data_IF_424608970018
#
_entry.id   IF_424608970018
#
_cell.length_a   1.000
_cell.length_b   1.000
_cell.length_c   1.000
_cell.angle_alpha   90.00
_cell.angle_beta   90.00
_cell.angle_gamma   90.00
#
_symmetry.space_group_name_H-M   'P 1'
#
loop_
_entity.id
_entity.type
_entity.pdbx_description
1 polymer ?
#
# COMPACT_ATOMS: atom_id res chain seq x y z
N UNK A 1 7.75 -42.58 -27.68
CA UNK A 1 7.67 -42.01 -26.31
C UNK A 1 9.35 -41.52 -25.65
N UNK A 2 9.18 -40.19 -25.98
CA UNK A 2 10.43 -39.30 -25.52
C UNK A 2 10.26 -38.43 -25.01
N UNK A 3 11.36 -38.55 -23.69
CA UNK A 3 11.03 -37.87 -22.58
C UNK A 3 11.47 -36.26 -23.51
N UNK A 4 10.57 -34.93 -23.38
CA UNK A 4 11.23 -34.08 -23.66
C UNK A 4 11.91 -33.93 -22.83
N UNK A 5 13.47 -33.36 -23.08
CA UNK A 5 14.37 -32.69 -21.80
C UNK A 5 14.02 -31.70 -21.86
N UNK A 6 13.53 -31.44 -20.87
CA UNK A 6 13.03 -29.61 -19.75
C UNK A 6 14.93 -29.30 -19.31
N UNK A 7 15.02 -28.27 -20.12
CA UNK A 7 16.71 -27.70 -19.67
C UNK A 7 16.82 -27.29 -18.59
N UNK A 8 18.05 -27.42 -18.18
CA UNK A 8 17.85 -26.81 -16.40
C UNK A 8 17.33 -25.58 -16.09
N UNK A 9 16.39 -25.52 -15.72
CA UNK A 9 15.82 -24.04 -14.98
C UNK A 9 17.12 -23.18 -14.27
N UNK A 10 17.29 -22.26 -15.20
CA UNK A 10 18.08 -21.05 -14.91
C UNK A 10 18.00 -20.72 -13.35
N UNK A 11 18.73 -21.55 -12.23
CA UNK A 11 19.01 -21.03 -10.48
C UNK A 11 19.22 -19.36 -10.88
N UNK A 12 18.26 -18.37 -11.11
CA UNK A 12 18.29 -16.76 -10.62
C UNK A 12 17.98 -16.34 -9.37
N UNK A 13 18.86 -15.55 -9.18
CA UNK A 13 18.93 -14.74 -7.24
C UNK A 13 17.76 -13.73 -7.54
N UNK A 14 17.48 -13.67 -6.29
CA UNK A 14 16.17 -12.43 -5.96
C UNK A 14 16.71 -11.12 -6.45
N UNK A 15 18.25 -10.92 -6.53
CA UNK A 15 18.63 -9.64 -6.86
C UNK A 15 18.86 -9.55 -8.61
N UNK A 16 18.33 -11.21 -9.37
CA UNK A 16 18.58 -10.42 -10.93
C UNK A 16 17.01 -10.66 -10.88
N UNK A 17 15.99 -11.09 -10.43
CA UNK A 17 14.54 -11.24 -10.42
C UNK A 17 14.07 -9.36 -9.78
N UNK A 18 15.03 -8.91 -9.15
CA UNK A 18 14.55 -7.32 -8.32
C UNK A 18 15.20 -6.23 -9.91
N UNK A 19 16.52 -6.84 -10.66
CA UNK A 19 16.73 -6.43 -11.79
C UNK A 19 16.19 -6.07 -12.93
N UNK A 20 15.06 -7.27 -13.42
CA UNK A 20 14.32 -7.21 -14.31
C UNK A 20 13.22 -6.14 -13.64
N UNK A 21 12.15 -6.07 -12.72
CA UNK A 21 11.46 -5.65 -11.80
C UNK A 21 11.75 -4.26 -12.13
N UNK A 22 13.07 -3.75 -11.62
CA UNK A 22 13.55 -2.08 -11.78
C UNK A 22 13.66 -1.86 -13.28
N UNK A 23 13.83 -2.72 -14.70
CA UNK A 23 14.05 -2.72 -15.80
C UNK A 23 12.59 -2.33 -16.62
N UNK A 24 11.64 -3.41 -15.92
CA UNK A 24 10.39 -3.31 -16.06
C UNK A 24 9.52 -1.67 -15.75
N UNK A 25 9.61 -1.45 -14.07
CA UNK A 25 9.13 -0.11 -13.48
C UNK A 25 9.80 1.23 -14.27
N UNK A 26 11.06 1.23 -14.62
CA UNK A 26 11.48 2.31 -14.94
C UNK A 26 11.25 2.23 -16.27
N UNK A 27 10.97 1.60 -17.39
CA UNK A 27 9.97 1.93 -18.84
C UNK A 27 8.63 2.56 -18.27
N UNK A 28 7.89 1.55 -17.38
CA UNK A 28 6.54 2.24 -17.31
C UNK A 28 6.49 3.51 -16.19
N UNK A 29 7.51 4.42 -15.48
CA UNK A 29 7.79 5.35 -15.07
C UNK A 29 8.05 6.44 -16.31
N UNK A 30 9.00 6.50 -17.12
CA UNK A 30 9.17 6.86 -18.61
C UNK A 30 8.12 7.31 -19.42
N UNK A 31 7.34 6.19 -19.45
CA UNK A 31 5.58 6.05 -19.73
C UNK A 31 4.60 6.95 -19.11
N UNK A 32 4.96 7.10 -17.99
CA UNK A 32 3.82 7.80 -17.15
C UNK A 32 3.96 8.72 -16.78
N UNK A 33 5.62 9.36 -17.00
CA UNK A 33 6.15 10.86 -16.57
C UNK A 33 7.08 11.42 -17.65
N UNK A 34 7.91 10.95 -18.71
CA UNK A 34 8.95 11.70 -19.24
C UNK A 34 8.49 11.48 -20.99
N UNK A 35 7.61 10.27 -21.07
CA UNK A 35 7.34 9.94 -22.58
C UNK A 35 5.01 10.45 -22.44
N UNK A 36 5.26 10.86 -21.28
CA UNK A 36 3.36 11.16 -21.50
C UNK A 36 2.51 11.54 -22.08
N UNK A 37 2.44 12.11 -23.08
CA UNK A 37 1.96 13.15 -24.05
C UNK A 37 1.82 11.82 -25.33
N UNK A 38 3.27 11.09 -25.17
CA UNK A 38 3.39 10.12 -26.28
C UNK A 38 2.26 8.97 -25.96
N UNK A 39 2.26 7.97 -24.62
CA UNK A 39 1.48 7.21 -23.86
C UNK A 39 -0.04 7.85 -23.93
N UNK A 40 -0.57 9.27 -23.34
CA UNK A 40 -1.62 9.54 -23.75
C UNK A 40 -2.17 9.37 -25.01
N UNK A 41 -1.34 9.15 -26.03
CA UNK A 41 -1.71 9.49 -27.89
C UNK A 41 -1.99 8.00 -28.02
N UNK A 42 -1.20 7.34 -27.81
CA UNK A 42 -1.20 5.60 -27.71
C UNK A 42 -2.18 5.24 -27.61
N UNK A 43 -2.86 5.70 -25.94
CA UNK A 43 -3.92 5.07 -25.46
C UNK A 43 -5.06 5.45 -25.92
N UNK A 44 -5.67 5.15 -26.76
CA UNK A 44 -6.59 5.67 -27.75
C UNK A 44 -8.17 4.84 -27.34
N UNK A 45 -9.34 5.60 -26.99
CA UNK A 45 -10.53 4.69 -26.55
C UNK A 45 -11.57 4.40 -27.56
N UNK A 46 -11.09 4.76 -28.93
CA UNK A 46 -11.75 3.92 -30.11
C UNK A 46 -11.19 2.67 -30.50
N UNK A 47 -10.04 2.39 -29.88
CA UNK A 47 -9.48 1.02 -30.64
C UNK A 47 -10.20 0.05 -29.00
N UNK A 48 -9.05 -1.33 -29.33
CA UNK A 48 -9.39 -2.70 -28.77
C UNK A 48 -8.72 -2.15 -27.29
N UNK A 49 -9.05 -3.20 -26.43
CA UNK A 49 -9.09 -3.28 -25.28
C UNK A 49 -7.05 -2.74 -24.86
N UNK A 50 -7.00 -1.87 -24.57
CA UNK A 50 -5.04 -1.97 -24.69
C UNK A 50 -4.87 -1.89 -23.38
N UNK A 51 -3.49 -2.26 -23.12
CA UNK A 51 -2.90 -2.92 -21.93
C UNK A 51 -0.98 -1.36 -22.07
N UNK A 52 -0.67 -1.86 -20.42
CA UNK A 52 0.53 -0.96 -20.66
C UNK A 52 1.42 -2.24 -20.13
N UNK A 53 2.55 -2.20 -20.90
CA UNK A 53 4.07 -3.57 -20.64
C UNK A 53 5.07 -2.62 -20.26
N UNK A 54 5.68 -3.42 -19.25
CA UNK A 54 7.49 -2.68 -18.90
C UNK A 54 8.06 -3.47 -19.48
N UNK A 55 9.28 -3.26 -20.00
CA UNK A 55 10.52 -4.32 -20.39
C UNK A 55 11.48 -4.28 -19.61
N UNK A 56 12.17 -5.02 -19.24
CA UNK A 56 13.54 -5.23 -18.44
C UNK A 56 15.28 -4.64 -18.78
N UNK A 57 14.35 -3.88 -20.48
CA UNK A 57 15.62 -2.92 -20.79
C UNK A 57 15.31 -1.76 -20.42
N UNK A 58 14.89 -1.05 -19.94
CA UNK A 58 13.62 0.20 -19.86
C UNK A 58 13.33 0.77 -20.28
N UNK A 59 12.33 0.00 -21.10
CA UNK A 59 11.58 0.01 -22.62
C UNK A 59 10.21 -0.01 -22.13
N UNK A 60 9.23 0.70 -22.57
CA UNK A 60 7.58 0.78 -22.30
C UNK A 60 6.33 0.30 -23.85
N UNK A 61 5.92 -0.41 -23.66
CA UNK A 61 4.68 -0.45 -24.89
C UNK A 61 3.61 -0.44 -24.56
N UNK A 62 2.75 0.53 -25.43
CA UNK A 62 0.93 0.48 -25.64
C UNK A 62 0.86 -0.79 -26.57
N UNK A 63 0.09 -1.56 -26.45
CA UNK A 63 -0.49 -3.19 -27.29
C UNK A 63 -1.34 -3.90 -26.60
N UNK A 64 -2.39 -4.55 -27.10
CA UNK A 64 -3.41 -5.99 -27.05
C UNK A 64 -2.56 -6.59 -25.94
N UNK A 65 -3.61 -7.40 -25.20
CA UNK A 65 -3.01 -8.70 -24.13
C UNK A 65 -2.25 -9.58 -25.18
N UNK A 66 -1.46 -10.29 -24.58
CA UNK A 66 -1.10 -11.61 -25.56
C UNK A 66 -1.89 -12.67 -26.08
N UNK A 67 -2.31 -12.90 -26.99
CA UNK A 67 -2.88 -13.98 -28.44
C UNK A 67 -2.89 -15.40 -27.01
N UNK A 68 -1.81 -15.44 -26.53
CA UNK A 68 -1.23 -16.97 -26.18
C UNK A 68 -1.72 -17.14 -24.77
N UNK A 69 -2.56 -18.71 -24.99
CA UNK A 69 -3.41 -18.53 -24.10
C UNK A 69 -2.51 -20.56 -23.34
N UNK A 70 -2.16 -20.50 -22.00
CA UNK A 70 -1.69 -19.60 -21.01
C UNK A 70 -0.41 -18.53 -21.47
N UNK A 71 -0.82 -17.29 -21.17
CA UNK A 71 0.59 -16.93 -21.38
C UNK A 71 1.95 -16.82 -20.53
N UNK A 72 2.82 -16.30 -21.09
CA UNK A 72 4.20 -16.84 -20.30
C UNK A 72 4.30 -16.07 -19.38
N UNK A 73 3.67 -14.80 -18.89
CA UNK A 73 3.54 -14.15 -17.51
C UNK A 73 2.64 -13.61 -17.02
N UNK A 74 2.01 -13.23 -16.22
CA UNK A 74 0.85 -12.68 -15.39
C UNK A 74 0.78 -10.84 -16.78
N UNK A 75 -0.41 -11.24 -16.97
CA UNK A 75 -1.28 -10.21 -18.14
C UNK A 75 -1.10 -8.51 -16.82
N UNK A 76 -0.77 -7.44 -17.48
CA UNK A 76 -1.36 -6.01 -17.34
C UNK A 76 -2.75 -6.07 -16.91
N UNK A 77 -3.18 -4.69 -16.39
CA UNK A 77 -4.69 -3.97 -16.82
C UNK A 77 -5.03 -4.40 -18.10
N UNK A 78 -6.48 -4.49 -18.34
CA UNK A 78 -6.52 -4.38 -19.46
C UNK A 78 -8.06 -3.26 -19.61
N UNK A 79 -7.96 -2.76 -21.10
CA UNK A 79 -8.55 -1.56 -21.10
C UNK A 79 -8.16 -0.25 -20.94
N UNK A 80 -6.76 -0.35 -20.64
CA UNK A 80 -6.64 1.33 -19.52
C UNK A 80 -6.91 2.82 -20.66
N UNK A 81 -7.10 2.27 -21.91
CA UNK A 81 -7.61 3.15 -23.23
C UNK A 81 -9.39 3.85 -22.55
N UNK A 82 -9.97 3.11 -22.09
CA UNK A 82 -11.58 3.14 -21.93
C UNK A 82 -11.65 4.41 -21.26
N UNK A 83 -11.32 4.55 -19.86
CA UNK A 83 -11.10 5.51 -19.00
C UNK A 83 -10.08 7.08 -18.85
N UNK A 84 -9.28 7.11 -20.10
CA UNK A 84 -9.00 8.13 -20.57
C UNK A 84 -9.44 9.18 -20.25
N UNK A 85 -10.49 9.19 -21.54
CA UNK A 85 -10.99 10.30 -21.64
C UNK A 85 -11.99 10.87 -20.62
N UNK A 86 -12.58 10.20 -19.83
CA UNK A 86 -13.85 9.86 -18.76
C UNK A 86 -13.18 10.66 -17.59
N UNK A 87 -11.83 10.43 -16.91
CA UNK A 87 -11.33 11.28 -16.15
C UNK A 87 -10.60 12.35 -16.01
N UNK A 88 -10.00 12.81 -14.96
CA UNK A 88 -8.74 13.74 -15.16
C UNK A 88 -7.33 13.25 -15.55
N UNK A 89 -6.71 13.66 -16.15
CA UNK A 89 -5.55 13.06 -16.99
C UNK A 89 -5.05 12.63 -15.98
N UNK A 90 -5.10 12.95 -14.74
CA UNK A 90 -3.57 12.77 -13.40
C UNK A 90 -4.08 11.90 -12.63
N UNK A 91 -5.64 11.21 -12.42
CA UNK A 91 -5.99 10.54 -11.98
C UNK A 91 -6.20 9.12 -12.60
N UNK A 92 -6.41 9.40 -14.30
CA UNK A 92 -5.90 8.30 -14.98
C UNK A 92 -4.72 8.02 -15.16
N UNK A 93 -3.74 9.11 -15.02
CA UNK A 93 -2.29 8.38 -14.48
C UNK A 93 -2.14 7.85 -13.75
N UNK A 94 -2.70 8.18 -12.69
CA UNK A 94 -2.55 7.47 -11.02
C UNK A 94 -3.25 5.70 -11.15
N UNK A 95 -4.21 5.78 -12.03
CA UNK A 95 -4.88 4.69 -11.84
C UNK A 95 -4.01 3.41 -12.26
N UNK A 96 -3.72 4.09 -13.92
CA UNK A 96 -2.78 3.34 -14.18
C UNK A 96 -1.50 2.86 -13.70
N UNK A 97 -1.02 4.15 -12.78
CA UNK A 97 0.55 3.90 -11.85
C UNK A 97 -0.09 2.52 -10.78
N UNK A 98 -1.68 2.75 -10.53
CA UNK A 98 -1.58 1.72 -9.18
C UNK A 98 -1.68 0.25 -10.18
N UNK A 99 -2.12 -0.34 -11.24
CA UNK A 99 -2.48 -0.99 -11.85
C UNK A 99 -0.71 -1.76 -12.59
N UNK A 100 0.05 -0.69 -12.91
CA UNK A 100 1.06 -1.24 -13.05
C UNK A 100 2.36 -1.71 -11.90
N UNK A 101 1.72 -0.80 -10.71
CA UNK A 101 2.61 -1.77 -9.54
C UNK A 101 2.32 -2.94 -9.02
N UNK A 102 0.66 -3.25 -9.16
CA UNK A 102 0.07 -4.45 -8.88
C UNK A 102 0.42 -5.37 -9.76
N UNK A 103 1.03 -5.35 -11.46
CA UNK A 103 1.25 -5.88 -12.53
C UNK A 103 2.93 -6.45 -12.28
N UNK A 104 3.76 -5.37 -12.06
CA UNK A 104 4.94 -5.66 -11.70
C UNK A 104 5.31 -6.65 -10.16
N UNK A 105 4.72 -6.19 -9.04
CA UNK A 105 4.67 -7.35 -8.45
C UNK A 105 4.32 -8.38 -8.55
N UNK A 106 3.32 -9.28 -9.20
CA UNK A 106 2.78 -10.51 -10.16
C UNK A 106 4.23 -10.56 -10.72
N UNK A 107 4.88 -10.29 -11.51
CA UNK A 107 5.74 -10.35 -12.69
C UNK A 107 6.58 -10.87 -11.88
N UNK A 108 6.92 -10.25 -10.63
CA UNK A 108 8.70 -10.77 -9.58
C UNK A 108 8.61 -11.87 -9.67
N UNK A 109 7.15 -12.04 -8.53
CA UNK A 109 6.64 -12.95 -7.45
C UNK A 109 6.75 -14.62 -8.47
N UNK A 110 5.84 -14.21 -9.92
CA UNK A 110 5.72 -15.58 -10.91
C UNK A 110 7.40 -15.86 -11.01
N UNK A 111 8.14 -15.00 -11.45
CA UNK A 111 9.61 -15.01 -11.53
C UNK A 111 10.20 -15.90 -10.06
N UNK A 112 9.99 -15.74 -8.93
CA UNK A 112 10.49 -16.09 -7.78
C UNK A 112 9.78 -17.44 -7.94
N UNK A 113 8.68 -18.06 -7.95
CA UNK A 113 7.60 -19.12 -8.39
C UNK A 113 8.42 -20.26 -9.27
N UNK A 114 8.74 -19.44 -10.49
CA UNK A 114 9.57 -20.41 -11.69
C UNK A 114 11.09 -20.35 -11.40
N UNK A 115 11.67 -19.88 -10.60
CA UNK A 115 12.87 -20.08 -10.24
C UNK A 115 13.35 -20.96 -9.25
N UNK A 116 12.26 -21.07 -7.96
CA UNK A 116 12.14 -22.21 -7.18
C UNK A 116 12.39 -21.17 -5.66
N UNK A 117 12.23 -20.08 -5.16
CA UNK A 117 12.42 -19.46 -4.05
C UNK A 117 12.19 -19.95 -2.86
N UNK A 118 12.78 -19.68 -2.09
CA UNK A 118 12.51 -19.98 -1.04
C UNK A 118 11.63 -19.04 0.13
N UNK A 119 11.29 -19.17 1.26
CA UNK A 119 11.01 -17.69 2.06
C UNK A 119 11.61 -16.91 2.34
N UNK A 120 12.87 -17.11 2.56
CA UNK A 120 14.00 -15.98 2.54
C UNK A 120 14.44 -15.13 1.79
N UNK A 121 14.46 -16.15 0.13
CA UNK A 121 15.04 -15.33 -1.44
C UNK A 121 13.22 -14.11 -1.58
N UNK A 122 12.46 -14.77 -1.07
CA UNK A 122 10.95 -14.28 -1.35
C UNK A 122 11.17 -12.77 -0.14
N UNK A 123 11.27 -13.43 0.71
CA UNK A 123 11.20 -11.99 1.67
C UNK A 123 12.48 -10.94 1.46
N UNK A 124 13.48 -11.40 0.57
CA UNK A 124 14.98 -10.60 0.06
C UNK A 124 14.31 -10.27 -1.44
N UNK A 125 13.42 -10.27 -2.14
CA UNK A 125 13.27 -9.54 -3.29
C UNK A 125 11.88 -8.88 -2.69
N UNK A 126 11.10 -8.94 -2.00
CA UNK A 126 10.07 -7.84 -1.34
C UNK A 126 10.72 -6.93 -0.95
N UNK A 127 11.74 -7.23 -0.04
CA UNK A 127 12.54 -5.94 1.20
C UNK A 127 13.11 -5.04 -0.17
N UNK A 128 13.91 -5.78 -1.39
CA UNK A 128 13.94 -4.61 -2.78
C UNK A 128 13.09 -3.72 -3.25
N UNK A 129 12.22 -4.82 -3.58
CA UNK A 129 11.27 -3.62 -4.57
C UNK A 129 10.49 -2.52 -3.43
N UNK A 130 10.50 -2.86 -2.09
CA UNK A 130 9.64 -2.27 -1.54
C UNK A 130 10.72 -1.11 -0.50
N UNK A 131 12.08 -1.32 -1.26
CA UNK A 131 12.67 -0.14 -0.83
C UNK A 131 12.80 0.90 -1.87
N UNK A 132 12.06 0.61 -2.74
CA UNK A 132 11.83 2.02 -3.98
C UNK A 132 10.08 2.27 -3.61
N UNK A 133 9.88 3.43 -4.32
CA UNK A 133 8.94 4.27 -3.90
C UNK A 133 7.97 3.56 -4.91
N UNK A 134 6.46 3.35 -4.80
CA UNK A 134 5.67 2.94 -6.31
C UNK A 134 5.67 3.84 -7.84
N UNK A 135 5.66 3.21 -8.22
CA UNK A 135 5.00 4.26 -9.57
C UNK A 135 4.14 5.20 -9.34
N UNK A 136 2.58 4.74 -8.45
CA UNK A 136 1.80 5.64 -7.95
C UNK A 136 2.45 6.64 -7.33
N UNK A 137 3.44 6.44 -6.27
CA UNK A 137 3.85 7.50 -5.25
C UNK A 137 5.26 8.54 -6.26
N UNK A 138 5.54 7.80 -7.80
CA UNK A 138 6.46 9.28 -8.35
C UNK A 138 5.23 9.70 -9.32
N UNK A 139 4.51 9.42 -9.57
CA UNK A 139 3.76 9.99 -10.34
C UNK A 139 2.84 11.51 -9.88
N UNK A 140 2.14 10.85 -8.65
CA UNK A 140 1.60 11.59 -7.39
C UNK A 140 2.27 12.59 -6.84
N UNK A 141 4.24 12.74 -6.99
CA UNK A 141 4.69 13.38 -6.34
C UNK A 141 4.95 13.16 -4.84
N UNK A 142 4.00 11.89 -4.02
CA UNK A 142 3.91 11.45 -2.78
C UNK A 142 5.28 11.18 -2.40
N UNK A 143 6.32 10.64 -3.07
CA UNK A 143 7.50 10.01 -2.57
C UNK A 143 8.76 11.03 -1.94
N UNK A 144 8.01 12.42 -2.70
CA UNK A 144 8.86 13.95 -2.23
C UNK A 144 8.49 14.23 -0.77
N UNK A 145 7.27 14.07 -0.36
CA UNK A 145 6.79 14.28 0.94
C UNK A 145 7.12 13.78 2.30
N UNK A 146 7.28 12.13 2.11
CA UNK A 146 8.13 11.36 3.25
C UNK A 146 9.27 11.71 2.99
N UNK A 147 10.34 12.05 2.52
CA UNK A 147 11.78 12.14 2.38
C UNK A 147 11.85 13.55 3.35
N UNK A 148 10.34 14.77 3.32
CA UNK A 148 10.98 15.72 3.77
C UNK A 148 10.42 15.50 5.48
N UNK A 149 9.63 14.56 5.45
CA UNK A 149 9.47 14.60 7.11
C UNK A 149 10.63 13.50 8.03
N UNK A 150 11.16 12.78 7.55
CA UNK A 150 12.14 11.86 8.25
C UNK A 150 13.74 13.20 8.49
N UNK A 151 13.67 14.35 8.35
CA UNK A 151 15.05 15.07 8.76
C UNK A 151 14.72 15.02 10.52
N UNK A 152 15.81 15.09 11.26
CA UNK A 152 15.61 14.91 12.26
C UNK A 152 16.59 16.23 12.80
N UNK A 153 15.59 16.96 13.57
CA UNK A 153 15.65 18.67 14.19
C UNK A 153 17.17 18.84 15.24
N UNK A 154 18.19 18.67 14.17
CA UNK A 154 19.02 19.05 15.61
C UNK A 154 18.96 20.50 16.04
N UNK A 155 18.96 20.99 17.34
CA UNK A 155 19.69 22.04 18.15
C UNK A 155 20.76 22.75 18.05
N UNK A 156 20.79 24.01 17.22
CA UNK A 156 21.45 25.12 17.80
C UNK A 156 21.00 26.27 18.16
N UNK A 157 21.19 26.81 19.11
CA UNK A 157 21.04 28.49 19.10
C UNK A 157 21.99 29.26 19.86
N UNK A 158 22.58 30.51 19.12
CA UNK A 158 22.81 31.18 20.74
C UNK A 158 22.06 32.94 20.22
N UNK A 159 21.46 33.34 21.04
CA UNK A 159 21.49 34.93 21.72
C UNK A 159 20.65 35.16 21.23
N UNK A 160 20.02 36.87 21.45
CA UNK A 160 19.24 37.92 21.58
C UNK A 160 19.80 39.23 22.29
N UNK A 161 18.82 39.98 21.36
CA UNK A 161 18.29 41.25 22.81
C UNK A 161 16.26 41.36 22.16
N UNK A 162 15.92 41.43 22.54
CA UNK A 162 14.99 41.25 23.41
C UNK A 162 14.21 43.20 23.59
N UNK A 163 13.08 42.99 23.06
CA UNK A 163 12.19 44.27 23.64
C UNK A 163 10.66 43.40 23.97
N UNK A 164 10.39 44.23 24.85
CA UNK A 164 9.06 43.98 26.36
C UNK A 164 7.71 44.13 24.88
N UNK A 165 6.52 43.22 24.99
CA UNK A 165 5.51 43.54 26.04
C UNK A 165 4.38 42.63 25.96
N UNK A 166 3.51 42.79 26.84
CA UNK A 166 2.42 41.56 27.18
C UNK A 166 1.33 42.55 27.53
N UNK A 167 -0.11 42.30 27.40
CA UNK A 167 -0.79 40.88 27.64
C UNK A 167 -1.85 40.25 27.02
N UNK A 168 -2.85 39.58 27.23
CA UNK A 168 -3.86 38.60 26.51
C UNK A 168 -5.05 39.50 27.01
N UNK A 169 -6.14 39.54 26.71
CA UNK A 169 -7.01 38.26 26.87
C UNK A 169 -8.10 37.27 26.03
N UNK A 170 -8.63 36.44 26.01
CA UNK A 170 -9.30 35.64 27.06
C UNK A 170 -10.68 36.21 26.47
N UNK A 171 -12.36 35.22 26.09
CA UNK A 171 -12.21 34.01 26.27
C UNK A 171 -12.44 33.31 25.36
N UNK A 172 -12.89 32.20 25.53
CA UNK A 172 -13.47 31.22 25.60
C UNK A 172 -13.98 30.29 24.96
N UNK A 173 -14.94 29.05 25.59
CA UNK A 173 -15.43 27.81 25.18
C UNK A 173 -16.59 27.71 25.26
N UNK A 174 -17.03 26.33 24.31
CA UNK A 174 -17.69 25.30 24.10
C UNK A 174 -18.26 24.71 23.06
N UNK A 175 -18.90 23.67 22.98
CA UNK A 175 -19.93 22.89 21.93
C UNK A 175 -20.52 21.89 22.87
N UNK A 176 -21.62 20.92 22.38
CA UNK A 176 -21.78 19.70 23.08
C UNK A 176 -23.60 19.51 21.72
N UNK A 177 -22.95 18.08 21.37
CA UNK A 177 -23.79 17.60 21.04
C UNK A 177 -25.54 16.86 20.44
N UNK A 178 -25.91 16.30 19.44
CA UNK A 178 -27.47 16.07 19.11
C UNK A 178 -28.49 15.36 19.49
N UNK A 179 -29.65 14.98 19.25
CA UNK A 179 -30.74 13.85 19.41
C UNK A 179 -30.98 13.44 17.82
N UNK A 180 -31.59 11.99 17.18
CA UNK A 180 -32.13 12.13 16.81
C UNK A 180 -33.92 11.22 16.51
N UNK A 181 -34.40 10.12 16.33
CA UNK A 181 -34.93 9.55 14.97
C UNK A 181 -35.14 9.75 13.89
N UNK A 182 -35.74 9.19 12.94
CA UNK A 182 -36.60 8.12 13.60
C UNK A 182 -36.35 6.74 12.37
N UNK A 183 -37.61 5.69 11.87
CA UNK A 183 -36.92 4.32 10.64
C UNK A 183 -38.20 4.69 10.03
N UNK A 184 -38.03 4.51 8.48
CA UNK A 184 -38.83 2.91 8.47
C UNK A 184 -38.31 2.24 6.80
N UNK A 185 -38.87 0.63 6.70
CA UNK A 185 -38.44 0.42 6.00
C UNK A 185 -38.15 0.32 3.93
N UNK A 186 -37.46 0.00 3.38
CA UNK A 186 -38.32 -0.92 2.13
C UNK A 186 -36.57 -2.11 1.55
N UNK A 187 -36.67 -2.81 0.76
CA UNK A 187 -35.95 -3.78 0.21
C UNK A 187 -35.14 -3.84 -1.26
N UNK A 188 -33.91 -3.91 -0.89
CA UNK A 188 -32.85 -4.09 -2.18
C UNK A 188 -31.82 -4.93 -1.12
N UNK A 189 -31.25 -6.19 -2.02
CA UNK A 189 -30.11 -7.03 -1.79
C UNK A 189 -28.78 -6.63 -1.71
N UNK A 190 -27.55 -6.55 -1.27
CA UNK A 190 -26.25 -6.44 -1.70
C UNK A 190 -25.53 -7.41 -1.32
N UNK A 191 -24.72 -7.45 -2.51
CA UNK A 191 -23.89 -8.91 -2.64
C UNK A 191 -22.69 -8.20 -2.65
N UNK A 192 -22.36 -7.04 -1.35
CA UNK A 192 -20.76 -6.56 -1.12
C UNK A 192 -20.47 -6.57 0.23
N UNK A 193 -20.47 -7.40 0.89
CA UNK A 193 -19.85 -7.80 1.87
C UNK A 193 -18.81 -8.66 2.34
N UNK A 194 -18.42 -9.39 1.75
CA UNK A 194 -16.73 -10.75 1.83
C UNK A 194 -15.61 -10.06 2.15
N UNK A 195 -15.29 -8.53 1.37
CA UNK A 195 -14.10 -7.79 1.32
C UNK A 195 -13.74 -7.32 2.57
N UNK A 196 -14.27 -6.71 3.76
CA UNK A 196 -14.16 -6.60 4.79
C UNK A 196 -13.87 -7.91 5.71
N UNK A 197 -14.26 -8.57 5.61
CA UNK A 197 -13.85 -9.80 6.74
C UNK A 197 -12.67 -10.75 6.80
N UNK A 198 -11.79 -10.94 5.37
CA UNK A 198 -10.63 -11.00 5.32
C UNK A 198 -9.68 -10.76 6.34
N UNK A 199 -9.73 -9.07 5.81
CA UNK A 199 -8.62 -8.38 7.22
C UNK A 199 -8.70 -8.91 8.50
N UNK A 200 -9.69 -8.62 9.04
CA UNK A 200 -9.80 -8.91 10.30
C UNK A 200 -9.97 -10.58 10.90
N UNK A 201 -9.45 -11.42 9.71
CA UNK A 201 -9.11 -12.78 10.58
C UNK A 201 -7.34 -12.94 10.72
N UNK A 202 -6.98 -11.93 10.13
CA UNK A 202 -5.49 -11.96 10.03
C UNK A 202 -4.80 -11.23 11.30
N UNK A 203 -5.50 -10.66 12.10
CA UNK A 203 -5.03 -10.04 13.12
C UNK A 203 -4.91 -10.69 14.36
N UNK A 204 -3.32 -10.90 14.64
CA UNK A 204 -3.01 -11.49 16.22
C UNK A 204 -2.53 -10.89 16.91
N UNK A 205 -3.29 -11.18 18.25
CA UNK A 205 -3.12 -10.59 19.41
C UNK A 205 -1.64 -10.48 19.88
N UNK A 206 -1.16 -9.33 20.09
CA UNK A 206 0.24 -8.72 20.32
C UNK A 206 0.51 -9.42 22.20
N UNK A 207 -0.53 -10.00 22.61
CA UNK A 207 0.20 -10.61 24.00
C UNK A 207 0.22 -12.23 24.39
N UNK A 208 -0.95 -12.66 23.27
CA UNK A 208 -0.78 -14.75 23.31
C UNK A 208 -0.66 -14.98 21.77
N UNK A 209 -0.68 -14.34 20.52
CA UNK A 209 0.00 -14.63 19.46
C UNK A 209 -1.06 -15.02 18.59
N UNK A 210 -2.24 -15.53 19.15
CA UNK A 210 -3.44 -15.98 18.09
C UNK A 210 -4.97 -14.98 17.70
N UNK A 211 -5.43 -15.23 16.76
CA UNK A 211 -6.27 -15.13 16.82
C UNK A 211 -8.03 -15.79 17.24
N UNK A 212 -7.90 -16.57 18.45
CA UNK A 212 -8.77 -17.30 19.02
C UNK A 212 -9.68 -16.41 19.88
N UNK A 213 -10.83 -15.62 18.89
CA UNK A 213 -12.07 -14.87 19.76
C UNK A 213 -12.17 -14.09 18.72
N UNK A 214 -12.75 -14.34 17.50
CA UNK A 214 -13.82 -13.74 16.07
C UNK A 214 -15.16 -12.49 17.43
N UNK A 215 -14.99 -13.36 18.00
CA UNK A 215 -16.83 -12.61 18.78
C UNK A 215 -15.92 -11.72 19.99
N UNK A 216 -15.01 -11.70 20.44
CA UNK A 216 -14.05 -10.88 21.55
C UNK A 216 -13.65 -9.59 21.68
N UNK A 217 -14.16 -8.95 22.53
CA UNK A 217 -13.42 -7.30 22.73
C UNK A 217 -11.55 -7.43 22.54
N UNK A 218 -11.44 -6.63 21.69
CA UNK A 218 -10.33 -6.18 21.28
C UNK A 218 -9.49 -4.50 21.08
N UNK A 219 -8.78 -3.92 21.49
CA UNK A 219 -8.28 -3.10 21.92
C UNK A 219 -6.82 -2.62 21.24
N UNK A 220 -6.23 -1.61 20.15
CA UNK A 220 -5.47 -1.55 19.79
C UNK A 220 -4.78 -0.10 21.17
N UNK A 221 -2.91 -0.21 20.91
CA UNK A 221 -2.45 0.46 21.28
C UNK A 221 -1.79 2.21 20.99
N UNK A 222 -1.74 3.12 21.41
CA UNK A 222 -1.62 4.12 20.64
C UNK A 222 -0.03 4.52 20.41
N UNK A 223 0.77 3.24 21.36
CA UNK A 223 2.11 3.55 21.09
C UNK A 223 2.70 2.42 20.72
N UNK A 224 2.00 1.50 20.12
CA UNK A 224 2.94 0.75 19.22
C UNK A 224 1.62 -0.29 17.68
N UNK A 225 0.89 0.48 18.20
CA UNK A 225 -0.37 0.34 16.87
C UNK A 225 -0.56 -1.18 16.91
N UNK A 226 -0.71 -2.14 17.82
CA UNK A 226 -0.71 -3.58 17.88
C UNK A 226 -2.22 -3.66 18.72
N UNK A 227 -2.48 -4.57 18.39
CA UNK A 227 -3.99 -5.07 18.69
C UNK A 227 -3.81 -6.39 20.01
N UNK A 228 -4.75 -5.84 21.15
CA UNK A 228 -4.75 -7.19 21.97
C UNK A 228 -6.31 -7.47 22.37
N UNK A 229 -6.27 -8.62 22.72
CA UNK A 229 -7.42 -9.16 23.23
C UNK A 229 -7.73 -8.40 24.70
N UNK A 230 -9.15 -7.84 24.83
CA UNK A 230 -8.76 -7.22 26.07
C UNK A 230 -8.59 -8.11 27.51
N UNK A 231 -9.16 -9.61 27.36
CA UNK A 231 -8.90 -10.71 28.47
C UNK A 231 -7.24 -10.65 28.91
N UNK A 232 -6.28 -10.59 28.03
CA UNK A 232 -5.25 -10.48 27.45
C UNK A 232 -4.69 -9.72 28.51
N UNK A 233 -4.89 -7.99 28.33
CA UNK A 233 -4.43 -7.26 28.66
C UNK A 233 -5.11 -6.26 30.34
N UNK A 234 -6.05 -7.00 30.34
CA UNK A 234 -6.97 -6.76 31.47
C UNK A 234 -7.97 -5.81 31.53
N UNK A 235 -8.64 -5.43 30.32
CA UNK A 235 -9.11 -3.93 30.05
C UNK A 235 -10.64 -4.77 29.34
N UNK A 236 -11.96 -4.36 30.06
CA UNK A 236 -13.10 -4.28 29.33
C UNK A 236 -13.68 -3.78 28.79
N UNK A 237 -14.76 -3.95 27.36
CA UNK A 237 -15.22 -2.68 27.04
C UNK A 237 -15.84 -1.38 28.20
N UNK A 238 -16.57 -1.81 28.88
CA UNK A 238 -17.02 -0.55 29.50
C UNK A 238 -16.10 0.26 30.18
N UNK A 239 -14.76 -0.29 30.65
CA UNK A 239 -13.44 0.51 30.98
C UNK A 239 -12.39 0.97 30.22
N UNK A 240 -12.76 0.51 28.70
CA UNK A 240 -11.92 0.83 27.36
C UNK A 240 -13.06 2.42 26.93
N UNK A 241 -14.24 2.39 27.03
CA UNK A 241 -15.12 3.59 26.48
C UNK A 241 -14.29 4.52 27.43
N UNK A 242 -13.58 4.62 28.39
CA UNK A 242 -13.55 5.59 29.64
C UNK A 242 -11.92 6.19 29.32
N UNK A 243 -10.91 5.20 28.31
CA UNK A 243 -9.28 5.60 28.11
C UNK A 243 -9.52 6.05 27.16
N UNK A 244 -8.85 7.38 26.77
CA UNK A 244 -8.62 8.29 25.43
C UNK A 244 -7.56 7.88 25.09
N UNK A 245 -6.29 7.12 25.29
CA UNK A 245 -5.18 6.57 24.98
C UNK A 245 -4.58 5.48 25.92
N UNK A 246 -4.89 4.26 25.27
CA UNK A 246 -4.92 3.26 25.53
C UNK A 246 -2.42 3.04 25.35
N UNK A 247 -2.52 2.21 26.23
CA UNK A 247 -1.02 1.84 26.42
C UNK A 247 -0.98 0.36 26.99
N UNK A 248 -0.29 -0.60 25.99
CA UNK A 248 -0.09 -1.93 26.27
C UNK A 248 0.69 -1.71 27.51
N UNK A 249 1.14 -3.07 28.22
CA UNK A 249 1.99 -3.48 29.51
C UNK A 249 3.10 -3.20 29.21
N UNK A 250 3.69 -3.57 27.89
CA UNK A 250 5.31 -3.35 27.21
C UNK A 250 5.16 -2.08 27.22
N UNK A 251 4.27 -1.07 26.65
CA UNK A 251 4.56 0.59 26.79
C UNK A 251 4.56 1.29 27.71
N UNK A 252 3.54 0.70 29.00
CA UNK A 252 3.75 1.62 30.02
C UNK A 252 4.90 1.14 30.98
N UNK A 253 5.47 0.08 31.22
CA UNK A 253 6.48 -0.27 31.78
C UNK A 253 7.76 0.53 32.02
N UNK A 254 7.98 0.82 29.93
CA UNK A 254 8.89 1.12 29.75
C UNK A 254 9.58 2.54 30.04
N UNK A 255 8.31 3.28 30.91
CA UNK A 255 8.58 4.50 32.08
C UNK A 255 9.00 4.20 33.28
N UNK A 256 9.13 2.99 33.88
CA UNK A 256 9.10 2.56 35.06
C UNK A 256 10.81 2.11 35.66
N UNK A 257 11.68 1.95 34.40
CA UNK A 257 12.77 1.46 34.39
C UNK A 257 14.09 2.84 33.58
N UNK A 258 13.53 3.90 34.52
CA UNK A 258 14.47 4.76 33.31
C UNK A 258 14.30 6.00 34.85
#
# INVERSE_FOLDING_TARGET
>A
MDGGSGGPYTSRTAEEVFRDFRGRRAGMIKALTTDVEKFYQLCDPEKENLCLYGYPNETWEVTLPAEEVPPEIPEPALGINFARDGMNEKDWLALVAVHSDSWLLAVAFYFAARFGFDKEARRRLFNMINNLPTIFEVVTGAAKKQTKEKAPNSTNKPNKPSSKMQPRPESHSKAPKPPAPPKDDDESGDEYADEEEEERDNTLCGSCGTNDGKDEFWICCDSCERWYHGKCVKITPARAEHIKHYKCPDCGNKRARA
#
